data_IF_204119859784
#
_entry.id   IF_204119859784
#
_cell.length_a   1.000
_cell.length_b   1.000
_cell.length_c   1.000
_cell.angle_alpha   90.00
_cell.angle_beta   90.00
_cell.angle_gamma   90.00
#
_symmetry.space_group_name_H-M   'P 1'
#
loop_
_entity.id
_entity.type
_entity.pdbx_description
1 polymer ?
#
# COMPACT_ATOMS: atom_id res chain seq x y z
N UNK A 1 33.64 5.42 -19.93
CA UNK A 1 32.85 4.79 -19.02
C UNK A 1 31.73 5.34 -18.70
N UNK A 2 30.56 5.23 -19.38
CA UNK A 2 29.43 5.73 -19.60
C UNK A 2 28.58 5.33 -18.30
N UNK A 3 28.44 6.32 -17.02
CA UNK A 3 27.80 5.68 -15.73
C UNK A 3 26.02 5.40 -15.82
N UNK A 4 26.05 4.62 -16.72
CA UNK A 4 24.36 4.44 -17.10
C UNK A 4 23.70 4.19 -16.44
N UNK A 5 22.80 5.25 -14.91
CA UNK A 5 22.63 4.65 -13.78
C UNK A 5 22.43 5.53 -13.11
N UNK A 6 23.42 6.55 -12.92
CA UNK A 6 23.79 7.60 -12.04
C UNK A 6 22.99 8.80 -12.11
N UNK A 7 22.00 9.06 -11.32
CA UNK A 7 21.16 10.53 -11.57
C UNK A 7 21.88 11.45 -10.39
N UNK A 8 22.46 12.88 -11.17
CA UNK A 8 22.51 13.90 -10.18
C UNK A 8 21.42 14.61 -9.54
N UNK A 9 21.71 14.76 -8.49
CA UNK A 9 20.44 15.52 -7.17
C UNK A 9 20.77 17.02 -7.08
N UNK A 10 20.97 18.07 -7.42
CA UNK A 10 21.21 19.43 -7.11
C UNK A 10 20.56 19.67 -6.32
N UNK A 11 19.23 19.21 -5.24
CA UNK A 11 18.92 19.43 -4.07
C UNK A 11 20.25 19.45 -3.28
N UNK A 12 20.59 18.49 -3.50
CA UNK A 12 21.93 17.33 -1.99
C UNK A 12 23.10 17.76 -2.91
N UNK A 13 23.36 18.19 -3.73
CA UNK A 13 24.70 18.84 -4.63
C UNK A 13 25.13 16.96 -5.29
N UNK A 14 24.85 16.12 -5.12
CA UNK A 14 25.33 14.78 -5.05
C UNK A 14 24.72 13.77 -6.03
N UNK A 15 25.83 13.05 -6.24
CA UNK A 15 25.92 12.08 -7.73
C UNK A 15 25.03 10.78 -6.44
N UNK A 16 23.55 10.40 -7.00
CA UNK A 16 22.48 9.15 -6.19
C UNK A 16 23.34 7.86 -7.23
N UNK A 17 23.41 6.62 -6.89
CA UNK A 17 23.66 5.18 -7.40
C UNK A 17 22.03 4.77 -7.26
N UNK A 18 21.61 4.00 -8.45
CA UNK A 18 20.90 2.65 -8.29
C UNK A 18 20.45 2.41 -7.10
N UNK A 19 19.26 2.26 -6.11
CA UNK A 19 19.40 1.08 -5.01
C UNK A 19 19.32 -0.04 -5.40
N UNK A 20 20.75 -0.91 -4.53
CA UNK A 20 20.85 -2.38 -5.09
C UNK A 20 19.64 -2.89 -4.75
N UNK A 21 19.25 -4.22 -6.07
CA UNK A 21 17.85 -4.72 -6.00
C UNK A 21 17.79 -5.80 -4.38
N UNK A 22 16.74 -5.02 -3.57
CA UNK A 22 16.68 -5.54 -2.40
C UNK A 22 16.19 -6.65 -2.45
N UNK A 23 17.19 -7.78 -1.70
CA UNK A 23 17.01 -9.35 -1.40
C UNK A 23 15.38 -9.01 -0.70
N UNK A 24 14.41 -9.50 -1.32
CA UNK A 24 13.09 -9.33 -0.76
C UNK A 24 13.07 -10.31 0.74
N UNK A 25 13.01 -9.30 1.81
CA UNK A 25 12.64 -9.71 2.73
C UNK A 25 11.08 -9.86 2.91
N UNK A 26 10.62 -10.77 3.29
CA UNK A 26 9.75 -11.87 3.64
C UNK A 26 8.89 -10.43 3.97
N UNK A 27 7.23 -10.20 3.41
CA UNK A 27 6.79 -8.89 3.50
C UNK A 27 5.88 -8.58 5.27
N UNK A 28 6.77 -7.82 6.33
CA UNK A 28 6.02 -8.11 7.67
C UNK A 28 4.82 -6.78 7.24
N UNK A 29 4.01 -6.81 6.32
CA UNK A 29 3.05 -6.02 5.94
C UNK A 29 1.95 -6.98 6.16
N UNK A 30 1.83 -8.38 6.02
CA UNK A 30 0.85 -8.48 5.55
C UNK A 30 0.01 -9.02 6.53
N UNK A 31 0.11 -8.79 8.12
CA UNK A 31 -0.63 -8.86 9.30
C UNK A 31 -1.41 -7.48 9.47
N UNK A 32 -0.50 -6.42 8.97
CA UNK A 32 -1.53 -5.12 8.83
C UNK A 32 -2.36 -4.74 7.85
N UNK A 33 -2.14 -5.53 6.79
CA UNK A 33 -2.83 -5.35 5.39
C UNK A 33 -4.21 -5.92 6.01
N UNK A 34 -3.82 -7.31 6.80
CA UNK A 34 -4.98 -8.44 6.75
C UNK A 34 -6.35 -7.99 8.19
N UNK A 35 -5.92 -6.90 8.73
CA UNK A 35 -6.61 -6.07 9.93
C UNK A 35 -7.16 -5.20 8.97
N UNK A 36 -6.95 -4.36 8.01
CA UNK A 36 -7.42 -3.47 7.44
C UNK A 36 -8.50 -3.83 6.40
N UNK A 37 -8.31 -5.43 5.74
CA UNK A 37 -9.26 -5.71 4.88
C UNK A 37 -10.55 -6.14 6.08
N UNK A 38 -10.17 -7.03 6.93
CA UNK A 38 -11.14 -7.62 8.02
C UNK A 38 -11.83 -6.58 7.95
N UNK A 39 -11.21 -5.34 8.48
CA UNK A 39 -12.06 -3.88 9.13
C UNK A 39 -13.11 -3.21 7.78
N UNK A 40 -12.57 -3.22 6.87
CA UNK A 40 -13.16 -3.34 5.74
C UNK A 40 -14.29 -4.16 4.99
N UNK A 41 -14.04 -5.05 5.39
CA UNK A 41 -15.09 -6.31 4.91
C UNK A 41 -16.71 -6.39 6.22
N UNK A 42 -16.47 -5.86 7.40
CA UNK A 42 -17.52 -5.44 8.33
C UNK A 42 -17.71 -4.61 8.22
N UNK A 43 -16.91 -3.38 7.62
CA UNK A 43 -17.96 -2.01 7.66
C UNK A 43 -18.98 -2.19 6.17
N UNK A 44 -18.25 -2.87 5.14
CA UNK A 44 -19.50 -3.14 3.89
C UNK A 44 -20.22 -4.19 4.77
N UNK A 45 -19.99 -5.41 5.60
CA UNK A 45 -21.62 -5.80 5.94
C UNK A 45 -22.73 -5.23 6.56
N UNK A 46 -22.18 -4.62 7.15
CA UNK A 46 -22.67 -3.84 8.20
C UNK A 46 -23.79 -2.40 7.28
N UNK A 47 -22.63 -1.61 6.34
CA UNK A 47 -23.78 -0.72 5.42
C UNK A 47 -24.79 -1.11 4.68
N UNK A 48 -24.30 -3.07 4.29
CA UNK A 48 -25.50 -3.84 3.58
C UNK A 48 -26.61 -4.50 4.25
N UNK A 49 -26.54 -4.03 5.65
CA UNK A 49 -27.62 -5.00 6.44
C UNK A 49 -28.77 -3.57 6.28
N UNK A 50 -28.04 -2.46 7.10
CA UNK A 50 -28.50 -0.93 7.06
C UNK A 50 -29.30 -0.89 5.83
N UNK A 51 -28.83 -0.89 4.43
CA UNK A 51 -29.27 -0.40 3.41
C UNK A 51 -30.90 -1.91 3.23
N UNK A 52 -30.79 -2.85 3.20
CA UNK A 52 -31.72 -3.91 3.24
C UNK A 52 -32.77 -4.32 4.28
N UNK A 53 -32.42 -3.76 5.61
CA UNK A 53 -33.55 -2.67 6.45
C UNK A 53 -34.31 -1.74 6.28
N UNK A 54 -33.75 -0.90 6.00
CA UNK A 54 -34.36 0.07 5.04
C UNK A 54 -35.38 -0.46 3.92
N UNK A 55 -34.65 -1.00 2.99
CA UNK A 55 -35.84 -1.26 1.82
C UNK A 55 -37.11 -2.46 2.13
N UNK A 56 -36.58 -3.06 3.47
CA UNK A 56 -37.67 -4.06 3.83
C UNK A 56 -38.54 -3.49 5.02
N UNK A 57 -38.27 -2.56 5.45
CA UNK A 57 -39.49 -1.42 6.31
C UNK A 57 -40.51 -0.60 5.34
N UNK A 58 -40.73 -0.51 4.55
CA UNK A 58 -41.83 0.08 3.31
C UNK A 58 -42.71 -0.99 2.91
#
# INVERSE_FOLDING_TARGET
MVNLGKWYDPISERWIAPRAPRLQTAPCHATENHILELEKTIEVQRIWRALVDCCARN
#
